data_IF_905798508887
#
_entry.id   IF_905798508887
#
_cell.length_a   1.000
_cell.length_b   1.000
_cell.length_c   1.000
_cell.angle_alpha   90.00
_cell.angle_beta   90.00
_cell.angle_gamma   90.00
#
_symmetry.space_group_name_H-M   'P 1'
#
loop_
_entity.id
_entity.type
_entity.pdbx_description
1 polymer ?
#
# COMPACT_ATOMS: atom_id res chain seq x y z
N UNK A 1 -8.91 8.74 2.61
CA UNK A 1 -9.60 7.11 2.54
C UNK A 1 -10.78 6.84 2.34
N UNK A 2 -11.35 6.32 1.21
CA UNK A 2 -12.57 5.60 0.66
C UNK A 2 -12.84 4.20 0.61
N UNK A 3 -13.70 3.63 0.90
CA UNK A 3 -14.13 2.58 0.94
C UNK A 3 -13.31 1.54 1.88
N UNK A 4 -13.07 2.28 3.17
CA UNK A 4 -12.14 1.76 4.51
C UNK A 4 -10.87 1.56 3.90
N UNK A 5 -10.17 2.44 2.67
CA UNK A 5 -8.86 1.86 2.19
C UNK A 5 -8.84 0.98 0.96
N UNK A 6 -9.90 0.09 0.72
CA UNK A 6 -9.93 -0.65 -0.94
C UNK A 6 -10.33 0.30 -1.97
N UNK A 7 -10.81 1.41 -1.64
CA UNK A 7 -11.00 2.40 -3.57
C UNK A 7 -9.85 2.90 -3.67
N UNK A 8 -8.93 1.59 -4.65
CA UNK A 8 -7.53 2.27 -5.04
C UNK A 8 -7.08 3.10 -5.80
N UNK A 9 -6.33 4.27 -5.68
CA UNK A 9 -6.24 4.98 -6.67
C UNK A 9 -5.01 4.69 -7.44
N UNK A 10 -4.27 4.37 -6.33
CA UNK A 10 -2.41 4.19 -6.89
C UNK A 10 -2.13 2.77 -6.14
N UNK A 11 -1.41 1.91 -6.78
CA UNK A 11 -0.68 0.87 -6.13
C UNK A 11 0.23 0.72 -6.17
N UNK A 12 1.05 1.87 -6.83
CA UNK A 12 2.84 1.76 -6.45
C UNK A 12 2.83 2.91 -5.28
N UNK A 13 1.51 3.38 -4.48
CA UNK A 13 2.12 4.56 -3.54
C UNK A 13 1.68 3.82 -2.04
N UNK A 14 2.67 4.66 -1.09
CA UNK A 14 1.41 4.61 -0.06
C UNK A 14 0.97 5.86 0.50
N UNK A 15 -0.22 5.65 1.33
CA UNK A 15 -1.13 6.49 1.59
C UNK A 15 -0.23 7.66 2.27
N UNK A 16 -0.11 9.31 2.04
CA UNK A 16 0.52 9.61 3.13
C UNK A 16 0.37 9.89 4.22
N UNK A 17 -0.62 9.45 4.73
CA UNK A 17 -1.30 9.31 6.10
C UNK A 17 -0.49 8.13 6.87
N UNK A 18 -0.32 7.36 6.32
CA UNK A 18 0.98 6.37 6.58
C UNK A 18 2.05 6.42 6.46
N UNK A 19 2.74 7.53 5.68
CA UNK A 19 4.24 7.62 5.03
C UNK A 19 4.39 7.56 4.08
N UNK A 20 5.64 7.16 3.63
CA UNK A 20 6.58 7.01 2.43
C UNK A 20 6.63 5.68 1.37
N UNK A 21 7.18 5.22 0.48
CA UNK A 21 7.96 4.11 -0.19
C UNK A 21 8.92 4.11 0.59
N UNK A 22 9.70 4.90 1.24
CA UNK A 22 10.59 4.92 2.27
C UNK A 22 10.61 4.30 2.97
N UNK A 23 9.51 4.56 4.32
CA UNK A 23 9.12 4.39 5.03
C UNK A 23 8.49 2.68 5.54
N UNK A 24 8.56 2.70 4.35
CA UNK A 24 7.54 0.91 3.81
C UNK A 24 9.33 0.35 3.85
N UNK A 25 9.62 0.28 2.69
CA UNK A 25 10.98 -0.29 2.73
C UNK A 25 12.13 0.32 4.19
N UNK A 26 12.05 0.80 4.75
CA UNK A 26 12.44 0.37 6.08
C UNK A 26 11.78 -0.44 6.99
N UNK A 27 10.38 -0.49 7.09
CA UNK A 27 9.58 -1.60 7.66
C UNK A 27 9.99 -2.74 7.08
N UNK A 28 10.18 -2.83 6.09
CA UNK A 28 10.25 -4.46 5.16
C UNK A 28 11.74 -5.07 5.68
N UNK A 29 13.08 -3.81 5.69
CA UNK A 29 14.32 -3.94 5.98
C UNK A 29 14.18 -4.41 7.92
N UNK A 30 13.33 -4.19 8.73
CA UNK A 30 13.17 -4.06 9.98
C UNK A 30 12.87 -5.30 10.10
N UNK A 31 11.76 -5.45 9.70
CA UNK A 31 10.89 -7.24 9.34
C UNK A 31 11.47 -8.53 9.40
N UNK A 32 12.60 -8.13 8.26
CA UNK A 32 13.53 -9.63 7.30
C UNK A 32 14.32 -9.54 8.57
N UNK A 33 15.21 -8.72 9.26
CA UNK A 33 16.19 -8.66 10.70
C UNK A 33 15.68 -9.59 11.50
N UNK A 34 14.10 -9.71 11.90
CA UNK A 34 13.31 -10.29 12.91
C UNK A 34 12.57 -11.80 12.64
N UNK A 35 13.03 -12.17 11.26
CA UNK A 35 12.65 -13.19 10.71
C UNK A 35 10.66 -12.76 10.29
N UNK A 36 10.04 -11.90 10.27
CA UNK A 36 9.08 -11.42 10.26
C UNK A 36 8.75 -11.48 8.54
N UNK A 37 7.58 -12.02 8.29
CA UNK A 37 7.02 -11.97 7.05
C UNK A 37 6.08 -10.77 7.40
N UNK A 38 5.92 -10.22 6.04
CA UNK A 38 4.78 -9.03 5.70
C UNK A 38 3.78 -9.62 4.43
N UNK A 39 1.99 -9.33 4.61
CA UNK A 39 1.00 -9.57 4.09
C UNK A 39 0.40 -8.74 3.60
N UNK A 40 0.35 -8.19 2.44
CA UNK A 40 -0.34 -6.91 2.29
C UNK A 40 -1.97 -7.14 1.60
N UNK A 41 -3.09 -6.67 1.78
CA UNK A 41 -4.18 -7.04 1.04
C UNK A 41 -3.86 -6.54 -0.50
N UNK A 42 -4.25 -7.39 -1.25
CA UNK A 42 -4.19 -7.17 -3.09
C UNK A 42 -5.67 -6.67 -3.39
N UNK A 43 -5.94 -5.74 -3.42
CA UNK A 43 -7.51 -5.39 -4.13
C UNK A 43 -7.89 -5.45 -5.99
N UNK A 44 -7.70 -6.59 -6.27
CA UNK A 44 -8.23 -7.30 -7.59
C UNK A 44 -9.69 -6.56 -8.40
N UNK A 45 -10.31 -6.56 -7.45
CA UNK A 45 -11.98 -6.27 -8.11
C UNK A 45 -12.06 -5.02 -8.55
N UNK A 46 -11.64 -4.36 -7.84
CA UNK A 46 -12.27 -2.78 -8.49
C UNK A 46 -10.82 -1.69 -8.15
N UNK A 47 -11.00 -0.62 -8.95
CA UNK A 47 -10.05 0.42 -8.55
C UNK A 47 -10.95 1.63 -8.38
N UNK A 48 -10.26 3.02 -7.66
CA UNK A 48 -11.10 4.19 -7.53
C UNK A 48 -11.51 4.54 -8.75
N UNK A 49 -12.30 5.65 -8.68
CA UNK A 49 -12.29 6.58 -10.24
C UNK A 49 -11.91 7.78 -10.30
N UNK A 50 -10.80 7.97 -9.47
CA UNK A 50 -9.61 8.69 -9.61
C UNK A 50 -7.97 8.01 -9.63
N UNK A 51 -8.13 6.35 -10.11
CA UNK A 51 -7.36 5.51 -10.45
C UNK A 51 -7.12 6.09 -11.69
N UNK A 52 -5.85 6.59 -12.35
CA UNK A 52 -5.16 7.24 -13.49
C UNK A 52 -5.45 5.34 -14.64
N UNK A 53 -6.61 5.40 -15.02
CA UNK A 53 -6.99 5.17 -16.29
C UNK A 53 -6.16 5.48 -17.25
N UNK A 54 -5.79 4.94 -18.59
CA UNK A 54 -5.76 5.40 -20.01
C UNK A 54 -7.28 6.00 -20.32
#
# INVERSE_FOLDING_TARGET
MRDMGYDISDYEKVNPRFGTMADFDELLAEARKRDIGIIMDLVINHTSIDHLGL
#
